data_IF_532577781226
#
_entry.id   IF_532577781226
#
_cell.length_a   1.000
_cell.length_b   1.000
_cell.length_c   1.000
_cell.angle_alpha   90.00
_cell.angle_beta   90.00
_cell.angle_gamma   90.00
#
_symmetry.space_group_name_H-M   'P 1'
#
loop_
_entity.id
_entity.type
_entity.pdbx_description
1 polymer ?
#
# COMPACT_ATOMS: atom_id res chain seq x y z
N UNK A 1 19.00 -16.93 -12.00
CA UNK A 1 18.81 -16.17 -10.78
C UNK A 1 17.96 -17.63 -10.56
N UNK A 2 17.71 -18.50 -9.24
CA UNK A 2 17.59 -20.18 -9.37
C UNK A 2 16.12 -19.23 -9.07
N UNK A 3 14.82 -20.30 -9.39
CA UNK A 3 13.67 -20.31 -8.90
C UNK A 3 13.47 -20.03 -7.83
N UNK A 4 14.04 -20.83 -6.45
CA UNK A 4 13.49 -20.88 -5.61
C UNK A 4 14.02 -19.44 -4.67
N UNK A 5 15.30 -18.53 -5.33
CA UNK A 5 15.38 -17.73 -4.96
C UNK A 5 14.12 -16.53 -5.30
N UNK A 6 13.86 -17.04 -6.41
CA UNK A 6 12.74 -15.94 -6.72
C UNK A 6 11.17 -15.73 -6.30
N UNK A 7 11.04 -17.32 -5.72
CA UNK A 7 9.52 -17.70 -5.02
C UNK A 7 9.67 -17.35 -3.74
N UNK A 8 11.32 -17.27 -3.23
CA UNK A 8 11.42 -16.84 -2.03
C UNK A 8 11.39 -15.41 -1.68
N UNK A 9 11.94 -14.71 -2.59
CA UNK A 9 11.69 -13.05 -2.71
C UNK A 9 9.99 -12.66 -3.20
N UNK A 10 9.45 -13.49 -3.75
CA UNK A 10 7.98 -13.44 -4.12
C UNK A 10 7.26 -13.75 -2.67
N UNK A 11 7.35 -14.41 -1.93
CA UNK A 11 6.84 -15.12 -0.93
C UNK A 11 7.36 -13.58 0.12
N UNK A 12 8.59 -13.09 0.24
CA UNK A 12 8.71 -12.16 1.30
C UNK A 12 8.03 -10.89 0.96
N UNK A 13 7.97 -10.70 -0.34
CA UNK A 13 7.29 -9.06 -1.09
C UNK A 13 5.46 -9.40 -0.53
N UNK A 14 5.25 -10.07 -1.08
CA UNK A 14 3.80 -10.52 -0.61
C UNK A 14 3.79 -10.24 1.34
N UNK A 15 4.39 -11.11 1.83
CA UNK A 15 4.40 -10.57 3.70
C UNK A 15 4.64 -8.57 3.57
N UNK A 16 5.31 -8.18 2.88
CA UNK A 16 6.03 -6.81 2.87
C UNK A 16 4.95 -6.09 2.37
N UNK A 17 4.28 -6.69 1.00
CA UNK A 17 2.58 -6.10 0.66
C UNK A 17 1.59 -6.21 1.66
N UNK A 18 1.55 -7.63 2.34
CA UNK A 18 0.72 -7.84 3.31
C UNK A 18 0.63 -6.92 4.83
N UNK A 19 1.49 -6.21 4.91
CA UNK A 19 2.12 -5.44 6.20
C UNK A 19 1.74 -4.06 5.57
N UNK A 20 2.38 -3.35 4.88
CA UNK A 20 2.12 -2.50 3.97
C UNK A 20 0.20 -2.48 3.53
N UNK A 21 -0.83 -3.34 3.55
CA UNK A 21 -2.02 -2.84 3.18
C UNK A 21 -2.77 -2.67 4.59
N UNK A 22 -2.28 -2.61 5.51
CA UNK A 22 -2.61 -2.41 6.59
C UNK A 22 -2.05 -0.64 7.35
N UNK A 23 -1.26 -0.15 6.40
CA UNK A 23 -1.63 1.39 6.65
C UNK A 23 -2.72 2.44 6.17
N UNK A 24 -2.94 2.57 7.06
CA UNK A 24 -4.49 3.59 7.34
C UNK A 24 -3.53 4.95 7.56
N UNK A 25 -3.99 6.05 6.35
CA UNK A 25 -3.28 7.32 6.55
C UNK A 25 -4.53 7.76 6.24
N UNK A 26 -4.97 8.27 7.80
CA UNK A 26 -5.91 9.48 8.24
C UNK A 26 -5.68 10.70 7.49
N UNK A 27 -6.77 11.58 6.28
CA UNK A 27 -6.23 12.57 5.94
C UNK A 27 -6.90 14.02 7.57
N UNK A 28 -8.08 13.11 7.94
CA UNK A 28 -8.25 13.89 8.58
C UNK A 28 -7.37 15.02 9.98
N UNK A 29 -7.51 16.17 9.81
CA UNK A 29 -6.86 17.48 10.51
C UNK A 29 -6.56 16.85 11.82
N UNK A 30 -7.37 16.08 12.60
CA UNK A 30 -7.54 15.88 13.83
C UNK A 30 -6.79 14.59 14.51
N UNK A 31 -6.97 13.01 13.46
CA UNK A 31 -5.65 12.13 14.36
C UNK A 31 -5.06 11.79 13.69
N UNK A 32 -3.74 12.02 14.24
CA UNK A 32 -2.35 11.36 13.69
C UNK A 32 -2.26 10.49 12.61
N UNK A 33 -1.44 9.87 12.39
CA UNK A 33 -1.32 8.95 11.66
C UNK A 33 -1.15 7.60 12.50
N UNK A 34 -1.93 6.25 11.95
CA UNK A 34 -1.71 5.22 12.91
C UNK A 34 -1.26 3.90 12.15
N UNK A 35 -0.58 3.11 12.80
CA UNK A 35 -0.37 1.54 11.90
C UNK A 35 -0.94 0.29 13.13
N UNK A 36 -1.89 -0.11 11.88
CA UNK A 36 -2.52 -1.33 12.60
C UNK A 36 -1.60 -2.49 12.97
N UNK A 37 -1.31 -3.01 14.11
CA UNK A 37 -0.82 -3.88 14.69
C UNK A 37 -1.71 -5.15 14.73
N UNK A 38 -2.58 -5.07 15.04
CA UNK A 38 -3.25 -6.22 15.17
C UNK A 38 -4.63 -6.43 16.15
N UNK A 39 -4.59 -7.36 16.81
CA UNK A 39 -5.62 -7.25 17.63
C UNK A 39 -4.95 -8.01 19.23
N UNK A 40 -5.28 -7.81 20.46
CA UNK A 40 -5.12 -8.37 21.39
C UNK A 40 -5.94 -9.33 22.05
N UNK A 41 -4.93 -10.33 21.80
CA UNK A 41 -5.12 -11.92 22.48
C UNK A 41 -6.45 -11.84 23.59
N UNK A 42 -6.48 -11.04 24.13
CA UNK A 42 -7.03 -11.26 25.96
C UNK A 42 -8.73 -10.86 25.40
N UNK A 43 -8.66 -9.79 24.74
CA UNK A 43 -9.57 -8.76 24.52
C UNK A 43 -10.66 -8.77 23.11
N UNK A 44 -10.05 -9.61 22.24
CA UNK A 44 -10.21 -9.09 20.64
C UNK A 44 -10.39 -8.06 20.12
N UNK A 45 -9.65 -6.68 20.88
CA UNK A 45 -9.94 -5.37 20.66
C UNK A 45 -8.19 -4.90 19.68
N UNK A 46 -8.64 -3.79 18.87
CA UNK A 46 -7.57 -3.51 18.00
C UNK A 46 -6.36 -2.58 18.77
N UNK A 47 -4.85 -3.20 18.11
CA UNK A 47 -4.19 -2.75 18.85
C UNK A 47 -3.12 -1.96 17.12
N UNK A 48 -2.93 -0.41 17.45
CA UNK A 48 -2.40 0.14 16.51
C UNK A 48 -0.83 1.08 17.12
N UNK A 49 -0.40 1.15 16.69
CA UNK A 49 0.70 2.64 16.91
C UNK A 49 0.32 3.97 16.33
N UNK A 50 0.22 5.06 17.12
CA UNK A 50 -0.25 6.42 17.07
C UNK A 50 1.77 6.95 16.14
N UNK A 51 1.83 7.23 15.19
CA UNK A 51 2.95 7.31 14.55
C UNK A 51 3.31 8.92 15.30
N UNK A 52 2.30 9.94 15.57
CA UNK A 52 2.69 10.80 16.09
C UNK A 52 3.60 10.86 17.47
N UNK A 53 3.28 9.70 18.20
CA UNK A 53 4.27 9.54 19.22
C UNK A 53 4.91 8.29 19.43
N UNK A 54 5.12 7.75 18.40
CA UNK A 54 4.88 6.13 18.62
C UNK A 54 4.59 5.38 19.66
N UNK A 55 3.67 5.81 20.06
CA UNK A 55 2.65 5.00 21.30
C UNK A 55 2.25 3.58 20.94
N UNK A 56 2.02 2.48 21.32
CA UNK A 56 1.07 1.51 20.91
C UNK A 56 0.02 1.70 22.17
N UNK A 57 -1.29 1.51 21.24
CA UNK A 57 -2.24 1.93 21.47
C UNK A 57 -3.44 0.45 21.79
N UNK A 58 -3.94 0.13 22.84
CA UNK A 58 -4.55 -0.70 22.39
C UNK A 58 -6.13 0.13 22.76
N UNK A 59 -7.62 -0.22 21.82
CA UNK A 59 -8.52 0.12 21.71
C UNK A 59 -9.29 -0.46 22.82
N UNK A 60 -10.81 0.27 22.90
CA UNK A 60 -11.78 -0.54 23.09
C UNK A 60 -12.32 -1.29 21.85
N UNK A 61 -12.08 -0.81 20.57
CA UNK A 61 -13.02 -1.34 19.60
C UNK A 61 -12.89 -3.12 19.11
N UNK A 62 -13.76 -3.67 19.24
CA UNK A 62 -13.50 -5.53 18.31
C UNK A 62 -13.42 -5.02 17.50
N UNK A 63 -12.13 -5.86 16.79
CA UNK A 63 -12.33 -5.86 15.33
C UNK A 63 -12.39 -7.70 14.87
N UNK A 64 -12.91 -7.61 13.52
CA UNK A 64 -13.30 -9.08 13.12
C UNK A 64 -11.92 -9.46 12.42
N UNK A 65 -11.61 -10.62 13.32
CA UNK A 65 -10.15 -11.39 13.06
C UNK A 65 -9.82 -11.49 11.51
N UNK A 66 -10.74 -11.89 10.57
CA UNK A 66 -10.85 -12.20 9.33
C UNK A 66 -10.31 -10.40 8.37
N UNK A 67 -10.53 -9.69 8.86
CA UNK A 67 -9.65 -8.41 8.28
C UNK A 67 -7.96 -8.07 8.70
N UNK A 68 -7.45 -9.01 9.98
CA UNK A 68 -6.35 -9.22 10.39
C UNK A 68 -5.35 -10.13 9.50
N UNK A 69 -6.22 -10.70 8.58
CA UNK A 69 -5.63 -12.03 7.67
C UNK A 69 -4.78 -11.35 7.00
N UNK A 70 -3.85 -11.91 5.99
CA UNK A 70 -3.28 -11.74 5.37
C UNK A 70 -3.65 -11.32 4.15
N UNK A 71 -4.98 -12.00 3.71
CA UNK A 71 -6.21 -11.98 2.49
C UNK A 71 -6.85 -11.25 3.11
N UNK A 72 -7.64 -10.36 3.98
CA UNK A 72 -8.36 -9.59 4.29
C UNK A 72 -8.69 -8.31 3.70
N UNK A 73 -7.96 -8.00 3.20
CA UNK A 73 -7.70 -6.48 3.15
C UNK A 73 -7.04 -6.52 2.13
N UNK A 74 -7.65 -5.42 0.94
CA UNK A 74 -6.98 -5.35 -0.14
C UNK A 74 -5.89 -3.90 -0.16
N UNK A 75 -6.64 -3.20 0.82
CA UNK A 75 -6.02 -1.70 0.73
C UNK A 75 -6.60 -0.93 2.34
N UNK A 76 -5.78 0.23 2.23
CA UNK A 76 -6.75 0.93 3.68
C UNK A 76 -6.73 2.76 2.77
N UNK A 77 -7.59 3.24 3.12
CA UNK A 77 -7.36 4.99 2.54
C UNK A 77 -8.15 5.27 3.66
N UNK A 78 -8.10 6.79 3.96
CA UNK A 78 -8.74 7.83 4.74
C UNK A 78 -9.62 6.91 5.98
N UNK A 79 -9.06 5.82 7.05
CA UNK A 79 -9.24 5.40 8.05
C UNK A 79 -10.31 4.44 7.49
N UNK A 80 -10.57 4.22 6.14
CA UNK A 80 -11.20 2.60 5.83
C UNK A 80 -10.31 1.65 5.22
N UNK A 81 -10.66 0.31 5.49
CA UNK A 81 -10.58 -0.65 4.98
C UNK A 81 -11.05 -1.14 3.50
N UNK A 82 -10.56 -1.40 2.90
CA UNK A 82 -11.36 -2.24 1.68
C UNK A 82 -10.84 -3.87 1.51
N UNK A 83 -12.05 -4.91 1.34
CA UNK A 83 -11.98 -6.27 1.28
C UNK A 83 -12.29 -6.25 -0.03
N UNK A 84 -12.24 -7.67 -0.42
CA UNK A 84 -12.62 -8.09 -2.22
C UNK A 84 -13.24 -9.79 -1.74
N UNK A 85 -14.32 -9.76 -1.79
CA UNK A 85 -15.26 -11.37 -1.81
C UNK A 85 -14.95 -11.51 -2.73
N UNK A 86 -15.34 -12.87 -3.61
CA UNK A 86 -16.48 -13.22 -4.85
C UNK A 86 -16.69 -12.24 -5.86
N UNK A 87 -15.32 -11.04 -5.74
CA UNK A 87 -15.42 -10.08 -6.76
C UNK A 87 -16.22 -9.12 -6.30
N UNK A 88 -16.88 -8.46 -5.51
CA UNK A 88 -17.59 -8.25 -4.43
C UNK A 88 -16.23 -7.08 -3.68
N UNK A 89 -16.16 -5.82 -4.13
CA UNK A 89 -15.45 -5.10 -3.29
C UNK A 89 -16.79 -4.32 -1.88
N UNK A 90 -16.08 -4.13 -0.49
CA UNK A 90 -16.88 -3.59 0.25
C UNK A 90 -15.79 -2.78 1.02
N UNK A 91 -16.25 -1.56 1.34
CA UNK A 91 -15.42 -0.52 2.60
C UNK A 91 -15.92 -0.84 4.01
N UNK A 92 -14.98 -0.53 4.87
CA UNK A 92 -15.53 -0.98 6.25
C UNK A 92 -14.50 -0.03 7.15
N UNK A 93 -15.05 0.72 8.17
CA UNK A 93 -14.48 1.28 9.38
C UNK A 93 -14.03 0.94 10.50
N UNK A 94 -13.95 -0.90 10.56
CA UNK A 94 -13.93 -1.30 11.60
C UNK A 94 -12.69 -1.61 11.92
N UNK A 95 -11.38 -1.09 11.33
CA UNK A 95 -9.72 -0.88 11.35
C UNK A 95 -9.89 0.61 12.19
N UNK A 96 -10.69 1.41 11.90
CA UNK A 96 -10.89 2.55 12.04
C UNK A 96 -10.87 3.13 14.11
N UNK A 97 -9.99 3.25 14.59
CA UNK A 97 -9.80 3.30 16.14
C UNK A 97 -11.12 4.42 16.47
N UNK A 98 -11.49 5.30 16.00
CA UNK A 98 -12.64 6.53 16.19
C UNK A 98 -13.67 6.24 15.54
N UNK A 99 -13.42 4.90 14.77
CA UNK A 99 -15.15 4.61 14.45
C UNK A 99 -16.29 4.10 15.73
N UNK A 100 -17.49 3.81 15.36
CA UNK A 100 -17.93 3.38 16.16
C UNK A 100 -17.86 2.08 16.60
N UNK A 101 -18.19 1.46 17.57
CA UNK A 101 -17.91 0.10 17.61
C UNK A 101 -19.25 -1.06 17.87
N UNK A 102 -20.13 0.15 18.16
CA UNK A 102 -21.50 -0.50 18.26
C UNK A 102 -22.68 -0.21 16.85
N UNK A 103 -22.00 0.21 15.56
CA UNK A 103 -22.63 0.34 14.75
C UNK A 103 -21.55 0.60 13.53
N UNK A 104 -20.60 -0.13 13.12
CA UNK A 104 -19.78 -0.02 12.20
C UNK A 104 -20.26 -0.37 11.07
N UNK A 105 -19.69 0.94 10.26
CA UNK A 105 -19.99 1.16 8.64
C UNK A 105 -19.58 0.57 7.76
N UNK A 106 -20.39 0.34 6.90
CA UNK A 106 -20.18 -0.78 5.79
C UNK A 106 -20.43 -0.35 4.37
N UNK A 107 -19.98 -0.42 3.09
CA UNK A 107 -20.27 0.25 2.09
C UNK A 107 -19.75 -0.50 0.91
N UNK A 108 -20.97 -1.29 0.34
CA UNK A 108 -20.78 -2.66 -0.34
C UNK A 108 -20.88 -2.01 -1.80
N UNK A 109 -20.03 -1.95 -2.58
CA UNK A 109 -19.57 -1.59 -4.38
C UNK A 109 -20.31 -2.80 -5.47
N UNK A 110 -20.23 -2.21 -6.21
CA UNK A 110 -21.11 -3.07 -6.98
C UNK A 110 -19.83 -3.75 -7.43
N UNK A 111 -20.51 -5.18 -8.29
CA UNK A 111 -19.20 -6.23 -8.88
C UNK A 111 -18.84 -5.83 -9.60
N UNK A 112 -17.16 -6.13 -9.43
CA UNK A 112 -15.82 -5.73 -10.64
C UNK A 112 -16.41 -6.30 -11.88
N UNK A 113 -16.22 -5.29 -12.81
CA UNK A 113 -16.05 -6.09 -14.34
C UNK A 113 -14.92 -5.80 -14.96
N UNK A 114 -14.33 -7.09 -15.60
CA UNK A 114 -13.07 -7.08 -16.16
C UNK A 114 -13.42 -6.73 -17.63
N UNK A 115 -12.30 -5.60 -17.96
CA UNK A 115 -12.13 -5.47 -19.36
C UNK A 115 -11.24 -6.64 -20.41
N UNK A 116 -11.46 -6.71 -21.39
CA UNK A 116 -11.25 -7.41 -22.39
C UNK A 116 -9.42 -7.44 -21.54
N UNK A 117 -8.76 -8.52 -22.08
CA UNK A 117 -7.29 -8.76 -21.80
C UNK A 117 -6.82 -8.29 -19.94
N UNK A 118 -7.75 -8.19 -19.40
CA UNK A 118 -7.58 -7.34 -18.30
C UNK A 118 -8.14 -8.57 -16.78
N UNK A 119 -7.85 -8.14 -15.67
CA UNK A 119 -7.71 -9.34 -14.20
C UNK A 119 -8.41 -7.72 -13.11
N UNK A 120 -9.31 -8.98 -12.63
CA UNK A 120 -9.60 -8.12 -11.14
C UNK A 120 -9.66 -8.76 -10.33
N UNK A 121 -8.86 -9.97 -9.81
CA UNK A 121 -8.54 -10.92 -9.04
C UNK A 121 -7.40 -10.11 -7.75
N UNK A 122 -6.43 -9.83 -8.61
CA UNK A 122 -4.90 -9.53 -7.90
C UNK A 122 -4.93 -7.87 -7.98
N UNK A 123 -5.30 -7.17 -6.23
CA UNK A 123 -5.32 -5.52 -6.29
C UNK A 123 -4.29 -5.37 -6.10
N UNK A 124 -3.65 -4.20 -6.36
CA UNK A 124 -2.33 -3.45 -5.95
C UNK A 124 -2.94 -2.76 -4.83
N UNK A 125 -4.06 -2.08 -5.17
CA UNK A 125 -4.44 -1.21 -4.01
C UNK A 125 -5.83 -0.27 -4.42
N UNK A 126 -6.01 0.00 -3.40
CA UNK A 126 -7.33 1.30 -3.44
C UNK A 126 -6.90 3.16 -2.79
N UNK A 127 -7.18 3.94 -3.52
CA UNK A 127 -7.58 5.33 -3.07
C UNK A 127 -9.02 5.88 -2.94
N UNK A 128 -9.18 6.89 -1.75
CA UNK A 128 -10.33 7.11 -2.33
C UNK A 128 -9.68 8.87 -1.94
N UNK A 129 -10.46 9.94 -2.77
CA UNK A 129 -10.97 11.22 -2.54
C UNK A 129 -10.56 11.78 -1.54
N UNK A 130 -11.87 11.34 -0.44
CA UNK A 130 -11.85 12.20 0.94
C UNK A 130 -11.78 10.76 2.20
N UNK A 131 -11.98 11.21 3.30
CA UNK A 131 -12.49 10.02 4.25
C UNK A 131 -14.20 10.17 4.52
N UNK A 132 -14.93 10.63 3.77
CA UNK A 132 -16.44 10.66 3.95
C UNK A 132 -17.01 10.29 2.49
N UNK A 133 -16.82 8.78 2.26
CA UNK A 133 -17.83 7.94 1.40
C UNK A 133 -19.43 7.94 1.23
N UNK A 134 -19.98 8.51 2.10
CA UNK A 134 -21.54 9.04 2.18
C UNK A 134 -21.60 10.38 1.10
N UNK A 135 -20.40 11.28 0.97
CA UNK A 135 -20.32 12.15 0.12
C UNK A 135 -20.56 12.24 -1.34
N UNK A 136 -21.29 13.13 -1.77
CA UNK A 136 -21.96 12.63 -3.65
C UNK A 136 -20.61 12.91 -4.62
N UNK A 137 -19.64 13.67 -3.99
CA UNK A 137 -18.54 13.49 -4.90
C UNK A 137 -17.49 12.83 -4.42
N UNK A 138 -17.73 11.82 -3.47
CA UNK A 138 -16.87 10.83 -3.22
C UNK A 138 -16.48 9.59 -4.57
N UNK A 139 -14.99 9.73 -4.52
CA UNK A 139 -14.66 8.95 -5.75
C UNK A 139 -13.35 7.42 -4.56
N UNK A 140 -13.73 5.85 -4.92
CA UNK A 140 -12.81 5.28 -4.94
C UNK A 140 -12.39 4.10 -6.30
N UNK A 141 -10.96 4.24 -5.97
CA UNK A 141 -10.14 4.31 -7.03
C UNK A 141 -9.84 2.40 -6.82
N UNK A 142 -9.96 1.70 -7.59
CA UNK A 142 -9.26 0.04 -7.23
C UNK A 142 -7.87 0.06 -8.50
N UNK A 143 -6.92 -0.33 -8.01
CA UNK A 143 -6.27 -0.32 -9.13
C UNK A 143 -5.31 -1.98 -8.86
N UNK A 144 -5.41 -2.51 -10.22
CA UNK A 144 -5.25 -4.03 -10.14
C UNK A 144 -3.66 -4.10 -10.60
N UNK A 145 -3.15 -5.43 -11.19
CA UNK A 145 -2.06 -5.93 -11.22
C UNK A 145 -2.38 -5.84 -12.83
N UNK A 146 -1.38 -5.17 -13.64
CA UNK A 146 -1.89 -5.23 -15.39
C UNK A 146 -2.89 -3.81 -15.65
N UNK A 147 -3.42 -3.72 -16.60
CA UNK A 147 -4.13 -2.65 -17.67
C UNK A 147 -5.08 -1.55 -17.08
N UNK A 148 -5.62 -2.65 -15.66
CA UNK A 148 -7.10 -2.16 -15.23
C UNK A 148 -6.89 -1.23 -14.06
N UNK A 149 -7.74 0.02 -13.93
CA UNK A 149 -8.19 1.01 -13.42
C UNK A 149 -9.73 0.69 -13.11
N UNK A 150 -10.25 1.00 -11.92
CA UNK A 150 -11.53 1.22 -11.82
C UNK A 150 -12.06 2.55 -11.02
N UNK A 151 -12.77 3.22 -11.20
CA UNK A 151 -13.49 4.36 -10.33
C UNK A 151 -14.63 3.90 -10.21
N UNK A 152 -15.32 4.74 -9.05
CA UNK A 152 -16.91 4.25 -8.15
C UNK A 152 -17.09 5.47 -7.64
N UNK A 153 -18.43 6.15 -7.62
CA UNK A 153 -19.38 6.92 -7.08
C UNK A 153 -20.53 6.25 -6.36
N UNK A 154 -19.67 5.70 -4.68
CA UNK A 154 -20.74 4.83 -4.17
C UNK A 154 -22.63 5.71 -4.20
N UNK A 155 -22.59 6.83 -4.00
CA UNK A 155 -23.49 7.84 -3.46
C UNK A 155 -24.87 7.40 -4.62
N UNK A 156 -24.16 8.04 -5.98
CA UNK A 156 -25.30 7.82 -7.27
C UNK A 156 -24.91 6.57 -8.03
N UNK A 157 -25.83 6.05 -7.70
CA UNK A 157 -26.43 4.45 -8.28
C UNK A 157 -25.08 3.80 -8.55
N UNK A 158 -24.42 2.92 -7.76
CA UNK A 158 -22.89 2.83 -8.02
C UNK A 158 -22.94 1.63 -9.39
N UNK A 159 -22.08 2.50 -10.06
CA UNK A 159 -21.29 1.63 -11.10
C UNK A 159 -19.71 1.48 -11.46
N UNK A 160 -19.18 1.01 -12.36
CA UNK A 160 -17.85 1.05 -12.13
C UNK A 160 -17.05 1.88 -13.26
N UNK A 161 -17.05 2.62 -13.39
CA UNK A 161 -15.47 3.06 -14.65
C UNK A 161 -14.81 2.67 -14.65
N UNK A 162 -14.76 1.71 -15.64
CA UNK A 162 -13.24 0.77 -15.72
C UNK A 162 -12.78 1.77 -17.21
N UNK A 163 -11.13 1.78 -16.54
CA UNK A 163 -10.57 2.47 -17.65
C UNK A 163 -9.56 1.25 -17.94
N UNK A 164 -9.14 1.58 -19.36
CA UNK A 164 -8.38 0.22 -19.61
C UNK A 164 -6.62 1.42 -19.92
N UNK A 165 -5.72 1.12 -19.16
CA UNK A 165 -4.60 1.98 -19.03
C UNK A 165 -2.95 1.02 -20.33
N UNK A 166 -3.26 2.14 -21.18
CA UNK A 166 -2.08 1.52 -22.41
C UNK A 166 -0.81 1.56 -22.03
N UNK A 167 -0.10 2.47 -21.51
CA UNK A 167 1.17 2.49 -20.64
C UNK A 167 1.79 1.61 -19.79
N UNK A 168 2.27 0.41 -20.36
CA UNK A 168 2.46 -0.46 -19.54
C UNK A 168 3.19 -0.36 -17.91
N UNK A 169 4.30 0.49 -18.28
CA UNK A 169 4.74 0.99 -17.28
C UNK A 169 3.87 1.33 -15.68
N UNK A 170 2.72 1.63 -15.78
CA UNK A 170 1.75 1.77 -14.75
C UNK A 170 1.42 0.16 -14.73
N UNK A 171 1.58 -0.51 -15.19
CA UNK A 171 0.55 -2.01 -14.90
C UNK A 171 0.94 -2.91 -13.48
N UNK A 172 2.45 -2.29 -12.58
CA UNK A 172 2.77 -2.91 -11.19
C UNK A 172 2.37 -1.50 -10.29
N UNK A 173 2.00 -0.46 -11.04
CA UNK A 173 1.23 0.94 -10.25
C UNK A 173 0.49 0.87 -9.38
N UNK A 174 0.63 1.79 -7.86
CA UNK A 174 -0.02 2.10 -7.06
C UNK A 174 -0.97 2.97 -7.47
N UNK A 175 -2.38 3.72 -6.91
CA UNK A 175 -3.04 4.80 -7.25
C UNK A 175 -3.28 5.49 -6.09
N UNK A 176 -2.91 6.80 -6.04
CA UNK A 176 -3.33 7.48 -5.02
C UNK A 176 -4.26 8.51 -5.73
N UNK A 177 -5.18 9.47 -4.98
CA UNK A 177 -5.53 10.92 -5.17
C UNK A 177 -4.75 11.64 -4.24
N UNK A 178 -3.97 12.71 -6.12
CA UNK A 178 -3.89 13.62 -5.24
C UNK A 178 -4.96 15.17 -5.22
N UNK A 179 -4.88 15.47 -4.15
CA UNK A 179 -5.52 16.58 -3.44
C UNK A 179 -5.13 18.43 -4.40
N UNK A 180 -4.02 17.98 -4.49
CA UNK A 180 -3.27 19.16 -5.09
C UNK A 180 -4.06 19.10 -6.99
N UNK A 181 -4.28 18.19 -7.80
CA UNK A 181 -4.90 18.08 -8.82
C UNK A 181 -6.34 17.42 -9.11
N UNK A 182 -6.79 17.00 -7.93
CA UNK A 182 -8.28 16.60 -7.65
C UNK A 182 -8.04 15.08 -8.73
N UNK A 183 -7.28 14.69 -8.72
CA UNK A 183 -7.53 13.54 -9.65
C UNK A 183 -6.63 11.83 -9.04
N UNK A 184 -7.18 10.80 -9.34
CA UNK A 184 -6.13 10.07 -9.35
C UNK A 184 -4.74 9.24 -9.68
N UNK A 185 -3.81 9.28 -9.48
CA UNK A 185 -2.53 9.21 -9.92
C UNK A 185 -1.80 8.01 -10.24
N UNK A 186 -1.37 7.45 -10.89
CA UNK A 186 -0.20 6.03 -11.21
C UNK A 186 1.07 6.85 -10.99
N UNK A 187 2.00 6.35 -10.97
CA UNK A 187 3.18 6.56 -10.67
C UNK A 187 3.94 4.95 -11.55
N UNK A 188 4.75 5.31 -12.92
CA UNK A 188 5.37 4.59 -13.67
C UNK A 188 6.24 3.93 -13.16
N UNK A 189 6.72 2.45 -13.12
CA UNK A 189 7.59 1.80 -13.09
C UNK A 189 8.88 2.66 -13.27
N UNK A 190 10.34 2.70 -12.58
CA UNK A 190 11.33 3.35 -12.75
C UNK A 190 11.36 4.87 -12.27
N UNK A 191 10.02 5.38 -11.83
CA UNK A 191 9.36 6.36 -11.56
C UNK A 191 9.95 8.02 -12.05
N UNK A 192 9.74 7.67 -13.24
CA UNK A 192 10.18 8.68 -14.54
C UNK A 192 8.72 9.87 -14.98
N UNK A 193 7.46 9.24 -14.65
CA UNK A 193 6.42 10.07 -15.01
C UNK A 193 5.22 9.30 -14.28
N UNK A 194 4.21 10.31 -14.14
CA UNK A 194 3.15 9.98 -13.69
C UNK A 194 2.14 10.28 -15.22
N UNK A 195 0.94 9.19 -14.42
CA UNK A 195 -0.46 9.69 -15.24
C UNK A 195 -1.74 9.80 -14.27
N UNK A 196 -2.83 10.89 -14.49
CA UNK A 196 -3.84 11.15 -13.34
C UNK A 196 -4.77 11.20 -14.25
N UNK A 197 -5.94 9.98 -13.91
CA UNK A 197 -7.05 10.15 -14.49
C UNK A 197 -8.36 10.93 -13.17
N UNK A 198 -8.76 11.01 -13.91
CA UNK A 198 -10.82 11.57 -13.37
C UNK A 198 -11.96 10.72 -13.51
N UNK A 199 -12.80 11.29 -13.43
CA UNK A 199 -14.08 10.89 -13.83
C UNK A 199 -14.86 11.22 -15.02
N UNK A 200 -14.04 12.64 -15.54
CA UNK A 200 -14.53 13.50 -16.17
C UNK A 200 -13.98 14.26 -17.39
N UNK A 201 -12.86 15.01 -17.56
CA UNK A 201 -11.94 15.50 -18.40
C UNK A 201 -10.70 14.22 -18.87
N UNK A 202 -10.54 13.22 -17.71
CA UNK A 202 -8.97 12.87 -18.15
C UNK A 202 -9.87 11.09 -17.99
N UNK A 203 -10.44 10.54 -18.59
CA UNK A 203 -11.05 9.47 -18.28
C UNK A 203 -10.28 8.62 -19.23
N UNK A 204 -10.42 9.20 -21.07
CA UNK A 204 -9.90 8.70 -21.72
C UNK A 204 -8.58 9.32 -22.10
N UNK A 205 -8.13 10.57 -21.61
CA UNK A 205 -6.86 10.75 -22.34
C UNK A 205 -6.63 11.59 -20.47
N UNK A 206 -5.98 10.97 -19.82
CA UNK A 206 -4.60 11.09 -18.49
C UNK A 206 -4.03 12.47 -19.17
N UNK A 207 -3.56 12.80 -17.80
CA UNK A 207 -2.88 13.71 -17.37
C UNK A 207 -1.46 13.33 -17.62
N UNK A 208 -0.30 13.04 -18.31
CA UNK A 208 0.72 12.73 -18.52
C UNK A 208 1.60 13.32 -17.69
N UNK A 209 2.35 13.53 -17.05
CA UNK A 209 3.58 14.14 -16.51
C UNK A 209 4.69 14.07 -16.20
N UNK A 210 5.77 14.20 -16.59
CA UNK A 210 7.13 13.63 -16.61
C UNK A 210 7.92 14.14 -15.41
N UNK A 211 8.91 13.26 -14.53
CA UNK A 211 9.02 13.85 -13.29
C UNK A 211 10.54 13.78 -13.56
N UNK A 212 10.70 14.83 -13.47
CA UNK A 212 12.42 15.53 -13.37
C UNK A 212 12.89 15.87 -11.99
N UNK A 213 14.19 14.72 -11.67
CA UNK A 213 14.67 14.66 -10.40
C UNK A 213 15.88 15.52 -10.69
N UNK A 214 16.39 16.91 -9.46
CA UNK A 214 17.46 17.03 -9.53
C UNK A 214 17.82 17.07 -7.84
N UNK A 215 19.20 16.99 -7.77
CA UNK A 215 20.21 16.62 -6.73
C UNK A 215 19.53 15.20 -6.27
N UNK A 216 19.91 14.26 -7.17
CA UNK A 216 20.20 12.77 -6.65
C UNK A 216 20.76 12.90 -5.82
N UNK A 217 21.18 12.02 -5.05
CA UNK A 217 21.81 11.45 -3.76
C UNK A 217 22.86 10.88 -4.55
N UNK A 218 24.63 11.12 -4.66
CA UNK A 218 25.65 10.55 -5.03
C UNK A 218 25.77 9.59 -4.29
N UNK A 219 25.65 8.67 -4.60
CA UNK A 219 26.40 7.25 -4.05
C UNK A 219 27.17 7.05 -4.41
N UNK A 220 27.86 6.49 -3.15
CA UNK A 220 29.34 5.75 -3.04
C UNK A 220 29.07 4.49 -3.87
N UNK A 221 30.23 3.62 -5.10
CA UNK A 221 30.37 2.40 -5.65
C UNK A 221 29.26 1.23 -4.91
N UNK A 222 29.95 0.79 -3.13
CA UNK A 222 29.58 0.60 -2.68
C UNK A 222 28.02 -0.07 -2.15
N UNK A 223 27.66 1.66 -2.33
CA UNK A 223 25.93 1.82 -1.83
C UNK A 223 25.11 1.93 -3.06
N UNK A 224 25.87 2.12 -4.31
CA UNK A 224 25.49 2.20 -5.80
C UNK A 224 25.07 0.72 -5.92
N UNK A 225 26.40 -0.30 -5.83
CA UNK A 225 26.20 -1.78 -5.88
C UNK A 225 25.55 -2.56 -4.97
N UNK A 226 24.89 -1.70 -3.68
CA UNK A 226 23.69 -2.58 -3.00
C UNK A 226 22.45 -2.33 -3.42
N UNK A 227 22.48 -0.70 -4.09
CA UNK A 227 21.07 -0.69 -4.57
C UNK A 227 20.84 -1.45 -5.81
N UNK A 228 21.47 -1.80 -6.60
CA UNK A 228 21.66 -2.34 -7.75
C UNK A 228 21.45 -3.94 -7.46
N UNK A 229 21.73 -4.27 -6.48
CA UNK A 229 21.46 -5.69 -5.89
C UNK A 229 19.60 -5.93 -5.40
N UNK A 230 19.28 -4.50 -4.62
CA UNK A 230 18.51 -4.82 -4.00
C UNK A 230 17.04 -4.75 -4.57
N UNK A 231 16.17 -5.45 -4.52
CA UNK A 231 14.66 -5.07 -4.49
C UNK A 231 14.31 -4.06 -3.93
N UNK A 232 13.61 -2.94 -5.42
CA UNK A 232 13.24 -1.94 -5.03
C UNK A 232 11.79 -1.96 -4.91
N UNK A 233 10.94 -1.01 -4.25
CA UNK A 233 9.64 -0.48 -4.69
C UNK A 233 9.49 0.90 -4.69
N UNK A 234 8.49 1.79 -5.57
CA UNK A 234 8.58 3.12 -5.70
C UNK A 234 6.84 3.42 -4.98
N UNK A 235 6.80 4.87 -4.23
CA UNK A 235 5.55 5.24 -3.54
C UNK A 235 5.83 6.66 -3.91
N UNK A 236 4.72 6.91 -4.12
CA UNK A 236 3.77 8.41 -4.43
C UNK A 236 3.43 8.68 -3.24
N UNK A 237 3.65 9.65 -2.38
CA UNK A 237 3.09 10.08 -1.41
C UNK A 237 2.76 11.86 -1.33
N UNK A 238 1.56 12.36 -0.70
CA UNK A 238 1.32 13.77 -0.98
C UNK A 238 1.45 14.35 0.79
N UNK A 239 1.77 15.55 0.83
CA UNK A 239 1.98 16.31 2.19
C UNK A 239 0.57 16.55 2.23
N UNK A 240 0.16 16.64 3.76
CA UNK A 240 -1.33 18.30 3.74
C UNK A 240 -1.20 19.08 2.66
N UNK A 241 0.04 19.67 2.41
CA UNK A 241 0.17 20.90 1.67
C UNK A 241 0.47 20.96 0.82
N UNK A 242 0.06 19.40 -0.47
CA UNK A 242 0.00 19.33 -1.34
C UNK A 242 0.72 19.08 -2.15
N UNK A 243 2.22 18.85 -1.57
CA UNK A 243 3.60 18.96 -2.30
C UNK A 243 3.37 16.87 -2.37
N UNK A 244 3.91 16.62 -3.43
CA UNK A 244 4.28 15.18 -3.94
C UNK A 244 5.73 14.93 -3.66
N UNK A 245 5.65 13.85 -3.30
CA UNK A 245 6.57 13.48 -2.81
C UNK A 245 7.07 11.50 -3.49
N UNK A 246 8.38 11.34 -4.23
CA UNK A 246 8.99 9.89 -4.53
C UNK A 246 9.64 9.17 -3.44
N UNK A 247 8.85 8.35 -2.86
CA UNK A 247 9.71 7.46 -1.56
C UNK A 247 10.20 6.33 -2.68
N UNK A 248 11.08 5.78 -2.90
CA UNK A 248 12.04 4.38 -3.28
C UNK A 248 12.59 3.90 -1.97
N UNK A 249 12.16 2.89 -1.78
CA UNK A 249 11.96 1.67 -0.74
C UNK A 249 12.98 0.30 -1.63
N UNK A 250 14.78 0.27 -1.15
CA UNK A 250 15.76 -0.89 -1.28
C UNK A 250 15.78 -1.84 -0.03
N UNK A 251 14.99 -3.09 -0.83
CA UNK A 251 15.19 -4.06 -0.04
C UNK A 251 16.42 -4.92 -0.28
N UNK A 252 17.58 -5.66 0.82
CA UNK A 252 19.06 -6.15 0.33
C UNK A 252 18.07 -7.53 1.09
N UNK A 253 18.33 -8.99 0.73
CA UNK A 253 18.73 -9.89 1.45
C UNK A 253 19.97 -10.63 1.46
N UNK A 254 20.32 -10.43 2.60
CA UNK A 254 21.88 -11.02 3.27
C UNK A 254 21.24 -12.85 3.13
N UNK A 255 21.53 -13.48 2.08
CA UNK A 255 21.70 -15.04 2.65
C UNK A 255 21.96 -15.78 3.64
N UNK A 256 21.24 -15.52 4.66
CA UNK A 256 22.10 -16.63 5.53
C UNK A 256 22.37 -18.02 5.48
N UNK A 257 23.75 -18.75 5.30
CA UNK A 257 23.74 -20.21 4.93
C UNK A 257 23.34 -20.74 6.01
N UNK A 258 21.95 -20.93 6.15
CA UNK A 258 21.21 -21.65 7.04
C UNK A 258 20.37 -23.07 5.84
N UNK A 259 21.22 -23.32 5.08
CA UNK A 259 20.74 -24.66 4.32
C UNK A 259 21.36 -25.73 5.16
N UNK A 260 21.55 -26.13 6.55
CA UNK A 260 21.59 -27.59 7.12
C UNK A 260 20.52 -28.15 7.14
N UNK A 261 20.84 -29.90 6.47
CA UNK A 261 19.91 -30.55 6.12
C UNK A 261 19.05 -31.11 7.05
N UNK A 262 17.58 -30.89 7.29
CA UNK A 262 16.84 -31.85 7.81
C UNK A 262 17.24 -33.38 8.22
N UNK A 263 17.86 -33.60 8.34
CA UNK A 263 17.96 -35.06 9.11
C UNK A 263 17.36 -35.62 10.23
N UNK A 264 16.51 -36.61 10.26
CA UNK A 264 15.98 -36.83 11.95
C UNK A 264 17.03 -37.84 12.47
N UNK A 265 16.91 -37.78 13.85
CA UNK A 265 16.72 -38.23 14.92
C UNK A 265 16.60 -38.33 16.02
N UNK A 266 15.53 -38.92 17.06
CA UNK A 266 15.13 -38.76 18.35
C UNK A 266 16.44 -39.18 19.33
N UNK A 267 15.79 -37.91 20.36
CA UNK A 267 16.17 -39.20 21.99
C UNK A 267 16.05 -37.55 23.09
N UNK A 268 14.97 -37.43 23.87
CA UNK A 268 14.72 -37.58 25.33
C UNK A 268 15.83 -36.98 26.24
N UNK A 269 14.98 -36.26 27.33
CA UNK A 269 16.09 -36.16 29.04
C UNK A 269 16.53 -35.04 29.04
N UNK A 270 16.00 -33.98 29.63
CA UNK A 270 16.19 -33.21 30.58
C UNK A 270 16.99 -31.49 31.37
N UNK A 271 15.41 -30.45 31.45
CA UNK A 271 16.18 -29.73 32.35
C UNK A 271 17.54 -29.10 32.65
N UNK A 272 17.49 -28.23 32.52
CA UNK A 272 19.12 -27.67 33.71
C UNK A 272 18.01 -25.58 33.48
N UNK A 273 17.74 -25.35 34.05
CA UNK A 273 17.20 -23.68 34.31
C UNK A 273 18.65 -23.14 34.76
N UNK A 274 19.19 -22.02 33.95
CA UNK A 274 20.21 -21.16 34.63
C UNK A 274 20.15 -20.13 33.72
N UNK A 275 19.95 -19.23 34.49
CA UNK A 275 19.64 -17.71 34.00
C UNK A 275 20.59 -17.55 32.71
N UNK A 276 20.27 -16.75 31.36
CA UNK A 276 20.81 -16.02 30.78
C UNK A 276 19.50 -15.58 29.60
N UNK A 277 19.18 -14.43 30.01
CA UNK A 277 18.30 -13.73 29.16
C UNK A 277 18.89 -12.58 28.37
N UNK A 278 19.55 -13.28 27.10
CA UNK A 278 19.76 -12.67 25.86
C UNK A 278 19.18 -13.22 24.71
N UNK A 279 17.82 -13.00 24.42
CA UNK A 279 17.25 -13.11 23.34
C UNK A 279 18.01 -11.61 22.78
N UNK A 280 19.12 -11.66 21.90
CA UNK A 280 19.35 -10.84 21.11
C UNK A 280 18.32 -10.80 19.71
N UNK A 281 17.27 -10.09 19.70
CA UNK A 281 16.17 -9.80 18.88
C UNK A 281 17.38 -8.62 17.88
N UNK A 282 17.87 -9.42 17.09
CA UNK A 282 18.58 -8.76 15.94
C UNK A 282 17.68 -7.62 15.09
N UNK A 283 17.38 -6.98 15.68
CA UNK A 283 17.14 -5.46 15.00
C UNK A 283 16.92 -5.68 13.13
N UNK A 284 15.85 -5.87 12.91
CA UNK A 284 15.31 -5.60 11.36
C UNK A 284 16.02 -4.15 10.73
N UNK A 285 17.19 -4.00 10.59
CA UNK A 285 17.85 -2.91 9.96
C UNK A 285 17.15 -2.30 9.30
N UNK A 286 16.19 -1.29 9.85
CA UNK A 286 14.99 -0.44 8.70
C UNK A 286 16.12 0.43 8.33
N UNK A 287 17.26 0.56 6.90
CA UNK A 287 17.80 1.83 6.70
C UNK A 287 16.79 2.82 6.03
N UNK A 288 16.56 3.75 6.29
CA UNK A 288 16.14 4.89 6.20
C UNK A 288 15.39 4.91 4.50
N UNK A 289 14.43 5.25 4.45
CA UNK A 289 14.20 5.60 2.97
C UNK A 289 14.33 6.64 2.25
N UNK A 290 14.87 6.92 1.48
CA UNK A 290 15.45 8.02 0.65
C UNK A 290 13.92 8.73 -0.07
N UNK A 291 14.03 10.04 0.82
CA UNK A 291 12.97 11.03 0.16
C UNK A 291 13.98 11.82 -1.09
N UNK A 292 13.12 11.92 -2.24
CA UNK A 292 13.20 12.18 -3.45
C UNK A 292 12.51 13.28 -3.82
N UNK A 293 12.14 15.09 -3.47
CA UNK A 293 11.06 15.55 -3.87
C UNK A 293 10.79 15.51 -5.67
N UNK A 294 9.80 15.49 -6.07
CA UNK A 294 9.70 15.52 -7.36
C UNK A 294 9.52 17.07 -7.43
N UNK A 295 9.61 17.65 -8.59
CA UNK A 295 9.91 18.45 -9.36
C UNK A 295 9.19 18.96 -10.29
N UNK A 296 7.84 20.12 -9.95
CA UNK A 296 6.94 19.90 -11.67
C UNK A 296 7.36 20.87 -12.40
N UNK A 297 7.55 20.97 -13.42
CA UNK A 297 8.17 21.90 -14.76
C UNK A 297 6.58 22.43 -14.54
N UNK A 298 6.54 23.20 -14.18
CA UNK A 298 5.44 24.13 -14.66
C UNK A 298 5.94 24.94 -16.39
N UNK A 299 5.67 23.72 -17.05
CA UNK A 299 5.77 24.56 -18.62
C UNK A 299 4.68 23.66 -19.50
N UNK A 300 4.04 23.84 -19.84
CA UNK A 300 3.25 23.29 -20.64
C UNK A 300 4.29 22.99 -22.16
N UNK A 301 4.91 21.91 -22.66
CA UNK A 301 4.71 21.71 -23.88
C UNK A 301 3.82 20.73 -24.34
N UNK A 302 2.69 20.73 -24.41
CA UNK A 302 1.91 20.30 -25.62
C UNK A 302 3.08 19.21 -26.36
N UNK A 303 2.97 18.06 -26.54
CA UNK A 303 3.56 17.48 -27.55
C UNK A 303 2.60 17.39 -28.67
N UNK A 304 2.75 17.82 -29.98
CA UNK A 304 1.68 17.88 -30.48
C UNK A 304 1.74 16.62 -31.58
N UNK A 305 0.73 16.24 -32.15
CA UNK A 305 0.40 15.40 -33.31
C UNK A 305 0.69 14.36 -32.52
#
# INVERSE_FOLDING_TARGET
>A
MSLMLYRSLLKRSLRIDALRQRFSFSSASYTPPYLICGESKDSGTLVFTNLGNSEVVTSKKRVPSELLEASGTIGAAHGWVATLKDGLLSLHDDLNPNASDSNPKRILLPPLVTLPDCQTEVVTNVAMSSSSPEDDDFVVAVKFSGPQLSLCRPAHGPSWTNIRVTDHSFFTSRVIFSKRDQMFTLLASGGHHTGSWDLDKHKDNPKLQKLNFQNLPSFTKTVADLIDSSYSTEHLVESSAGITYLVKWYVHSTASDDDDDDDDDARDVKTKESANTSNVSESLSFKAPYLIPPQRLDHSLQLGN
#
